data_IF_601342827138
#
_entry.id   IF_601342827138
#
_cell.length_a   1.000
_cell.length_b   1.000
_cell.length_c   1.000
_cell.angle_alpha   90.00
_cell.angle_beta   90.00
_cell.angle_gamma   90.00
#
_symmetry.space_group_name_H-M   'P 1'
#
loop_
_entity.id
_entity.type
_entity.pdbx_description
1 polymer ?
#
# COMPACT_ATOMS: atom_id res chain seq x y z
N UNK A 1 -0.64 12.38 -22.41
CA UNK A 1 -2.13 11.26 -22.51
C UNK A 1 -2.86 11.80 -21.50
N UNK A 2 -4.13 11.74 -21.62
CA UNK A 2 -5.22 11.96 -20.89
C UNK A 2 -5.33 10.37 -19.91
N UNK A 3 -5.07 10.87 -18.13
CA UNK A 3 -5.07 9.86 -17.36
C UNK A 3 -6.06 9.94 -16.72
N UNK A 4 -7.13 8.76 -16.40
CA UNK A 4 -7.85 8.65 -15.14
C UNK A 4 -7.10 7.71 -14.29
N UNK A 5 -7.27 8.72 -12.86
CA UNK A 5 -6.93 7.90 -11.56
C UNK A 5 -8.02 7.79 -10.49
N UNK A 6 -8.42 6.93 -10.02
CA UNK A 6 -9.13 6.45 -9.12
C UNK A 6 -8.39 6.39 -7.86
N UNK A 7 -9.39 6.74 -7.02
CA UNK A 7 -8.57 6.85 -5.68
C UNK A 7 -8.08 7.90 -4.98
N UNK A 8 -7.54 9.22 -6.19
CA UNK A 8 -7.06 10.23 -6.20
C UNK A 8 -6.80 11.27 -5.01
N UNK A 9 -7.61 10.99 -3.90
CA UNK A 9 -7.05 11.80 -2.71
C UNK A 9 -6.64 10.75 -1.87
N UNK A 10 -6.40 9.73 -2.06
CA UNK A 10 -5.88 8.28 -1.37
C UNK A 10 -4.09 9.30 -1.52
N UNK A 11 -2.86 8.49 -0.61
CA UNK A 11 -1.88 9.09 -0.34
C UNK A 11 -0.93 8.68 -2.57
N UNK A 12 -1.06 7.42 -2.83
CA UNK A 12 -0.71 7.03 -4.16
C UNK A 12 -1.44 7.62 -5.16
N UNK A 13 -2.82 7.50 -4.93
CA UNK A 13 -3.41 8.17 -6.15
C UNK A 13 -3.13 9.95 -6.34
N UNK A 14 -3.00 10.55 -5.41
CA UNK A 14 -2.34 12.30 -5.21
C UNK A 14 -0.99 11.82 -5.29
N UNK A 15 -0.14 10.87 -5.16
CA UNK A 15 1.24 11.39 -5.89
C UNK A 15 1.32 11.06 -7.23
N UNK A 16 0.33 9.71 -7.71
CA UNK A 16 0.56 9.57 -8.92
C UNK A 16 -0.14 10.82 -9.97
N UNK A 17 -1.37 11.73 -9.38
CA UNK A 17 -1.87 12.44 -9.97
C UNK A 17 -0.96 14.23 -10.16
N UNK A 18 0.15 14.14 -8.97
CA UNK A 18 1.21 15.28 -9.35
C UNK A 18 2.24 15.06 -9.98
N UNK A 19 2.53 13.33 -9.76
CA UNK A 19 3.85 12.96 -10.93
C UNK A 19 3.67 13.39 -12.29
N UNK A 20 2.21 12.83 -12.62
CA UNK A 20 2.05 12.48 -14.30
C UNK A 20 1.64 14.16 -14.59
N UNK A 21 1.09 15.13 -13.62
CA UNK A 21 0.71 16.40 -14.43
C UNK A 21 2.32 17.05 -14.35
N UNK A 22 3.05 16.70 -13.44
CA UNK A 22 4.45 17.48 -13.90
C UNK A 22 5.19 17.20 -14.92
N UNK A 23 4.60 15.59 -15.95
CA UNK A 23 5.20 14.99 -16.65
C UNK A 23 4.38 15.61 -17.90
N UNK A 24 3.35 17.03 -17.91
CA UNK A 24 2.90 17.33 -19.00
C UNK A 24 1.10 16.27 -19.22
N UNK A 25 1.44 15.40 -18.39
CA UNK A 25 -0.35 14.41 -18.57
C UNK A 25 -1.55 15.17 -18.33
N UNK A 26 -2.28 15.08 -19.32
CA UNK A 26 -3.48 15.96 -18.27
C UNK A 26 -4.38 14.55 -17.62
N UNK A 27 -4.59 15.04 -16.35
CA UNK A 27 -4.98 14.85 -15.31
C UNK A 27 -6.59 14.64 -14.99
N UNK A 28 -7.17 13.38 -14.73
CA UNK A 28 -8.80 13.28 -14.19
C UNK A 28 -8.25 12.40 -12.68
N UNK A 29 -8.79 12.88 -11.77
CA UNK A 29 -8.92 12.43 -10.11
C UNK A 29 -10.06 11.69 -10.20
N UNK A 30 -10.34 10.77 -9.85
CA UNK A 30 -11.91 10.64 -9.05
C UNK A 30 -12.18 9.64 -7.49
N UNK A 31 -12.33 10.25 -6.86
CA UNK A 31 -12.53 10.10 -5.25
C UNK A 31 -13.78 10.72 -4.58
N UNK A 32 -13.77 9.26 -3.53
CA UNK A 32 -15.85 9.38 -2.57
C UNK A 32 -15.03 10.75 -1.79
N UNK A 33 -13.63 11.15 -1.66
CA UNK A 33 -13.43 12.68 -0.87
C UNK A 33 -12.83 13.33 -1.67
N UNK A 34 -13.73 14.74 -1.97
CA UNK A 34 -12.89 15.91 -2.45
C UNK A 34 -11.53 15.88 -2.05
N UNK A 35 -10.76 16.79 -2.63
CA UNK A 35 -9.14 16.77 -2.83
C UNK A 35 -8.49 17.51 -4.08
N UNK A 36 -8.00 18.42 -3.66
CA UNK A 36 -7.13 19.31 -4.17
C UNK A 36 -5.99 18.71 -4.91
N UNK A 37 -5.84 18.30 -5.45
CA UNK A 37 -4.46 17.99 -6.81
C UNK A 37 -4.22 19.39 -7.77
N UNK A 38 -3.44 20.28 -7.43
CA UNK A 38 -3.54 21.81 -8.36
C UNK A 38 -3.82 21.44 -9.68
N UNK A 39 -3.20 20.30 -10.36
CA UNK A 39 -3.07 20.27 -11.27
C UNK A 39 -3.88 19.42 -12.10
N UNK A 40 -4.60 18.51 -11.23
CA UNK A 40 -5.67 17.82 -11.77
C UNK A 40 -7.42 17.45 -11.66
N UNK A 41 -7.73 18.18 -12.43
CA UNK A 41 -9.25 17.94 -12.92
C UNK A 41 -10.02 16.58 -11.85
N UNK A 42 -10.35 17.21 -10.21
CA UNK A 42 -11.11 16.73 -9.30
C UNK A 42 -12.27 16.07 -9.88
N UNK A 43 -12.89 14.93 -9.90
CA UNK A 43 -14.50 14.14 -9.63
C UNK A 43 -14.86 13.42 -8.53
N UNK A 44 -15.84 14.00 -7.81
CA UNK A 44 -16.12 13.51 -6.52
C UNK A 44 -17.23 12.18 -6.91
N UNK A 45 -17.03 10.95 -6.85
CA UNK A 45 -17.93 9.91 -7.29
C UNK A 45 -17.18 8.62 -6.27
N UNK A 46 -18.20 7.65 -6.47
CA UNK A 46 -18.22 5.89 -5.50
C UNK A 46 -17.32 5.41 -6.94
N UNK A 47 -16.04 4.76 -6.88
CA UNK A 47 -15.40 3.75 -8.09
C UNK A 47 -16.57 2.92 -8.32
N UNK A 48 -17.60 2.18 -7.15
CA UNK A 48 -19.04 1.54 -8.20
C UNK A 48 -20.35 2.13 -8.55
N UNK A 49 -20.05 3.85 -9.01
CA UNK A 49 -20.67 4.10 -9.98
C UNK A 49 -20.45 4.26 -11.17
N UNK A 50 -20.70 2.85 -12.00
CA UNK A 50 -20.77 2.73 -13.28
C UNK A 50 -20.77 3.06 -14.24
N UNK A 51 -22.11 4.13 -13.77
CA UNK A 51 -22.92 5.32 -14.40
C UNK A 51 -21.64 6.75 -15.08
N UNK A 52 -21.25 7.03 -13.99
CA UNK A 52 -20.45 8.23 -13.82
C UNK A 52 -19.14 7.79 -14.54
N UNK A 53 -18.63 6.24 -14.36
CA UNK A 53 -16.94 6.15 -14.74
C UNK A 53 -17.17 5.82 -16.24
N UNK A 54 -18.40 5.73 -16.56
CA UNK A 54 -18.01 5.78 -17.98
C UNK A 54 -17.95 6.72 -18.61
N UNK A 55 -18.45 7.76 -18.20
CA UNK A 55 -18.26 8.91 -18.68
C UNK A 55 -16.69 9.29 -18.53
N UNK A 56 -15.83 9.36 -17.00
CA UNK A 56 -15.40 9.96 -16.98
C UNK A 56 -13.95 8.62 -17.87
N UNK A 57 -14.11 7.72 -18.25
CA UNK A 57 -13.28 6.79 -18.93
C UNK A 57 -13.35 7.21 -20.30
N UNK A 58 -14.27 7.97 -20.92
CA UNK A 58 -14.56 8.31 -22.27
C UNK A 58 -13.41 9.09 -22.63
N UNK A 59 -12.67 9.11 -23.76
CA UNK A 59 -11.94 9.97 -24.15
C UNK A 59 -10.54 9.96 -23.40
N UNK A 60 -10.08 8.87 -22.53
CA UNK A 60 -9.18 8.87 -22.01
C UNK A 60 -7.97 7.70 -22.74
N UNK A 61 -6.55 8.13 -22.13
CA UNK A 61 -5.38 6.97 -23.00
C UNK A 61 -5.36 6.33 -22.09
N UNK A 62 -5.34 6.06 -20.38
CA UNK A 62 -4.93 5.12 -19.66
C UNK A 62 -6.05 5.62 -18.48
N UNK A 63 -5.89 4.10 -17.62
CA UNK A 63 -6.68 3.93 -16.26
C UNK A 63 -5.92 4.31 -15.26
N UNK A 64 -5.79 4.36 -14.28
CA UNK A 64 -4.80 3.56 -13.24
C UNK A 64 -5.89 3.47 -12.10
N UNK A 65 -6.23 2.31 -11.42
CA UNK A 65 -7.15 1.94 -10.51
C UNK A 65 -6.31 1.85 -9.22
N UNK A 66 -6.38 3.09 -8.44
CA UNK A 66 -6.07 3.10 -6.80
C UNK A 66 -6.56 2.67 -5.95
N UNK A 67 -7.90 3.17 -5.89
CA UNK A 67 -9.43 2.73 -4.98
C UNK A 67 -9.15 1.55 -4.53
N UNK A 68 -9.37 2.25 -3.59
CA UNK A 68 -9.24 0.40 -2.31
C UNK A 68 -9.85 0.95 -0.93
N UNK A 69 -10.52 -0.26 0.08
CA UNK A 69 -10.55 -0.15 1.44
C UNK A 69 -9.76 -0.80 2.04
N UNK A 70 -9.45 0.08 3.43
CA UNK A 70 -8.61 -0.21 4.11
C UNK A 70 -8.90 -1.54 5.17
N UNK A 71 -7.33 -2.13 4.95
CA UNK A 71 -8.09 -3.88 5.66
C UNK A 71 -8.56 -3.56 7.10
N UNK A 72 -8.64 -2.34 8.07
CA UNK A 72 -9.70 -2.33 9.05
C UNK A 72 -11.08 -1.70 8.71
N UNK A 73 -11.45 -1.90 7.70
CA UNK A 73 -12.63 -1.28 7.36
C UNK A 73 -13.62 -2.52 7.69
N UNK A 74 -15.25 -2.77 7.26
CA UNK A 74 -16.17 -3.16 7.59
C UNK A 74 -15.85 -4.68 6.21
N UNK A 75 -16.13 -6.13 6.26
CA UNK A 75 -16.00 -6.82 5.40
C UNK A 75 -16.85 -6.81 4.54
N UNK A 76 -18.09 -6.40 4.39
CA UNK A 76 -19.06 -5.75 3.17
C UNK A 76 -18.23 -4.80 2.70
N UNK A 77 -17.67 -3.52 3.29
CA UNK A 77 -17.20 -2.91 2.53
C UNK A 77 -15.96 -2.97 1.50
N UNK A 78 -14.95 -3.56 2.26
CA UNK A 78 -13.77 -4.19 1.57
C UNK A 78 -14.13 -4.95 0.51
N UNK A 79 -15.59 -5.55 0.74
CA UNK A 79 -15.70 -6.37 -0.89
C UNK A 79 -16.19 -6.33 -1.64
N UNK A 80 -17.21 -4.90 -1.15
CA UNK A 80 -17.53 -4.23 -2.44
C UNK A 80 -16.92 -2.73 -3.15
N UNK A 81 -15.86 -2.62 -2.08
CA UNK A 81 -15.13 -1.45 -2.80
C UNK A 81 -14.12 -1.88 -3.43
N UNK A 82 -13.53 -2.88 -2.84
CA UNK A 82 -12.02 -3.70 -3.83
C UNK A 82 -12.58 -4.51 -5.19
N UNK A 83 -14.01 -5.46 -4.84
CA UNK A 83 -14.15 -6.38 -6.06
C UNK A 83 -14.85 -5.56 -6.61
N UNK A 84 -16.12 -4.88 -6.42
CA UNK A 84 -17.64 -4.35 -7.32
C UNK A 84 -16.84 -3.03 -7.82
N UNK A 85 -15.84 -2.27 -7.36
CA UNK A 85 -15.24 -1.39 -7.39
C UNK A 85 -14.33 -1.71 -8.93
N UNK A 86 -13.81 -2.57 -8.62
CA UNK A 86 -12.72 -3.25 -9.58
C UNK A 86 -13.59 -3.32 -10.67
N UNK A 87 -14.61 -3.91 -10.72
CA UNK A 87 -15.25 -4.69 -11.57
C UNK A 87 -15.60 -3.45 -12.65
N UNK A 88 -16.07 -2.29 -12.06
CA UNK A 88 -17.06 -1.25 -12.25
C UNK A 88 -16.35 -0.36 -13.42
N UNK A 89 -15.08 -0.06 -12.73
CA UNK A 89 -13.72 0.89 -13.53
C UNK A 89 -12.76 -0.28 -14.76
N UNK A 90 -13.32 -1.09 -14.32
CA UNK A 90 -12.30 -2.08 -15.67
C UNK A 90 -13.77 -1.91 -16.61
N UNK A 91 -15.12 -2.68 -16.35
CA UNK A 91 -16.30 -2.05 -17.24
C UNK A 91 -16.17 -1.14 -17.93
N UNK A 92 -16.41 0.05 -17.18
CA UNK A 92 -16.15 1.48 -17.92
C UNK A 92 -14.82 1.76 -18.82
N UNK A 93 -13.44 1.44 -18.26
CA UNK A 93 -12.59 1.71 -18.86
C UNK A 93 -12.42 0.63 -20.46
N UNK A 94 -13.05 -0.87 -20.18
CA UNK A 94 -12.95 -1.60 -21.47
C UNK A 94 -14.38 -0.93 -22.20
N UNK A 95 -15.68 -0.46 -22.29
CA UNK A 95 -16.35 0.09 -22.77
C UNK A 95 -15.98 1.02 -23.58
N UNK A 96 -15.20 2.22 -22.85
CA UNK A 96 -14.56 2.98 -23.59
C UNK A 96 -13.40 3.27 -24.36
N UNK A 97 -12.93 1.73 -24.30
CA UNK A 97 -11.84 1.10 -25.27
C UNK A 97 -10.43 1.69 -24.73
N UNK A 98 -10.42 2.20 -23.53
CA UNK A 98 -9.46 2.52 -22.83
C UNK A 98 -8.28 1.52 -23.11
N UNK A 99 -6.75 2.39 -24.08
CA UNK A 99 -5.77 1.23 -24.68
C UNK A 99 -5.22 1.09 -23.11
N UNK A 100 -4.85 1.00 -21.72
CA UNK A 100 -4.09 0.99 -20.84
C UNK A 100 -4.95 1.17 -19.72
N UNK A 101 -4.41 0.05 -19.11
CA UNK A 101 -5.05 0.26 -17.21
C UNK A 101 -4.27 -0.71 -16.52
N UNK A 102 -3.23 0.25 -15.29
CA UNK A 102 -2.87 -0.50 -14.45
C UNK A 102 -3.98 -0.86 -13.24
N UNK A 103 -4.09 -1.99 -12.56
CA UNK A 103 -4.61 -1.92 -11.25
C UNK A 103 -3.63 -1.92 -10.32
N UNK A 104 -3.53 -1.23 -9.27
CA UNK A 104 -3.36 -1.62 -8.09
C UNK A 104 -3.46 -2.53 -7.00
N UNK A 105 -2.96 -3.78 -7.06
CA UNK A 105 -3.30 -5.02 -6.34
C UNK A 105 -2.28 -4.89 -4.97
N UNK A 106 -2.16 -6.41 -4.54
CA UNK A 106 -0.81 -6.23 -3.15
C UNK A 106 -0.09 -7.58 -3.23
N UNK A 107 0.77 -7.43 -2.37
CA UNK A 107 1.14 -8.72 -2.40
C UNK A 107 0.62 -9.30 -0.90
N UNK A 108 -0.29 -8.84 -0.53
CA UNK A 108 -1.46 -9.52 0.61
C UNK A 108 -2.00 -10.99 -0.17
N UNK A 109 -1.70 -11.05 -1.53
CA UNK A 109 -2.85 -11.97 -2.14
C UNK A 109 -2.01 -13.36 -1.72
N UNK A 110 -0.94 -13.43 -1.43
CA UNK A 110 -0.01 -14.63 -1.17
C UNK A 110 -0.13 -14.77 0.66
N UNK A 111 -0.92 -13.91 1.07
CA UNK A 111 -1.32 -14.65 2.19
C UNK A 111 0.70 -14.61 3.30
N UNK A 112 0.54 -15.84 3.83
CA UNK A 112 1.85 -16.11 4.70
C UNK A 112 2.66 -17.05 3.68
N UNK A 113 3.63 -16.65 2.71
CA UNK A 113 4.13 -17.60 1.83
C UNK A 113 5.04 -18.25 2.42
N UNK A 114 5.65 -19.57 2.12
CA UNK A 114 6.73 -20.37 2.76
C UNK A 114 8.07 -20.24 1.94
N UNK A 115 8.15 -19.69 0.62
CA UNK A 115 8.99 -19.43 -0.05
C UNK A 115 9.41 -18.28 -0.47
N UNK A 116 10.64 -17.76 0.11
CA UNK A 116 11.01 -16.32 0.07
C UNK A 116 12.14 -16.04 -0.82
N UNK A 117 12.32 -15.58 -1.54
CA UNK A 117 11.15 -14.54 -2.30
C UNK A 117 10.31 -15.13 -3.20
N UNK A 118 9.08 -14.41 -3.12
CA UNK A 118 7.90 -15.01 -3.38
C UNK A 118 7.62 -14.38 -5.21
N UNK A 119 8.06 -15.46 -5.88
CA UNK A 119 7.39 -15.19 -7.40
C UNK A 119 5.91 -14.84 -7.66
N UNK A 120 5.75 -14.23 -8.74
CA UNK A 120 4.80 -13.84 -9.15
C UNK A 120 3.68 -15.25 -9.65
N UNK A 121 3.86 -16.13 -9.83
CA UNK A 121 3.48 -17.09 -10.18
C UNK A 121 2.97 -18.26 -8.57
N UNK A 122 3.59 -17.64 -7.50
CA UNK A 122 3.17 -18.02 -5.95
C UNK A 122 1.73 -18.28 -5.91
N UNK A 123 1.11 -19.72 -5.53
CA UNK A 123 0.00 -19.60 -5.46
C UNK A 123 -0.93 -18.73 -4.38
N UNK A 124 -2.05 -17.78 -5.14
CA UNK A 124 -2.57 -16.97 -3.96
C UNK A 124 -3.30 -17.48 -2.96
N UNK A 125 -3.04 -17.23 -1.59
CA UNK A 125 -3.55 -18.22 -0.53
C UNK A 125 -4.04 -17.04 0.52
N UNK A 126 -5.23 -16.20 0.60
CA UNK A 126 -5.28 -15.23 1.12
C UNK A 126 -5.65 -15.54 2.77
N UNK A 127 -5.29 -14.88 3.52
CA UNK A 127 -5.53 -14.91 5.08
C UNK A 127 -6.73 -14.20 5.95
N UNK A 128 -7.34 -13.13 5.58
CA UNK A 128 -7.91 -12.17 5.82
C UNK A 128 -8.88 -11.86 4.52
N UNK A 129 -10.25 -10.99 5.08
CA UNK A 129 -11.34 -10.21 4.16
C UNK A 129 -9.91 -9.59 3.04
N UNK A 130 -9.11 -8.47 3.39
CA UNK A 130 -8.73 -7.74 2.45
C UNK A 130 -7.92 -8.69 1.44
N UNK A 131 -7.07 -9.48 1.85
CA UNK A 131 -6.09 -10.38 1.28
C UNK A 131 -7.72 -11.50 0.21
N UNK A 132 -7.94 -11.66 0.45
CA UNK A 132 -9.31 -12.67 -0.44
C UNK A 132 -10.13 -11.58 -1.29
N UNK A 133 -10.09 -9.86 -1.12
CA UNK A 133 -11.11 -9.31 -1.74
C UNK A 133 -9.83 -9.00 -2.49
N UNK A 134 -8.81 -8.59 -2.68
CA UNK A 134 -7.71 -8.42 -3.80
C UNK A 134 -7.68 -9.67 -4.17
N UNK A 135 -7.49 -10.97 -4.18
CA UNK A 135 -7.83 -12.33 -5.04
C UNK A 135 -8.66 -12.20 -5.70
N UNK A 136 -9.92 -11.57 -5.17
CA UNK A 136 -11.02 -11.63 -6.07
C UNK A 136 -10.84 -10.09 -7.52
N UNK A 137 -10.46 -9.47 -7.26
CA UNK A 137 -10.18 -8.45 -8.00
C UNK A 137 -9.42 -9.02 -9.29
N UNK A 138 -8.25 -9.41 -8.81
CA UNK A 138 -7.29 -10.01 -9.53
C UNK A 138 -7.65 -11.28 -10.71
N UNK A 139 -8.83 -11.55 -10.17
CA UNK A 139 -9.88 -12.94 -10.44
C UNK A 139 -10.65 -11.60 -12.04
N UNK A 140 -11.24 -10.44 -11.49
CA UNK A 140 -11.88 -9.90 -11.98
C UNK A 140 -11.22 -9.42 -13.20
N UNK A 141 -9.75 -8.82 -13.28
CA UNK A 141 -8.82 -8.45 -14.46
C UNK A 141 -8.54 -9.24 -15.20
N UNK A 142 -7.87 -10.51 -14.86
CA UNK A 142 -8.09 -11.90 -15.74
C UNK A 142 -9.50 -12.01 -16.76
N UNK A 143 -10.59 -12.09 -15.96
CA UNK A 143 -11.68 -11.77 -16.89
C UNK A 143 -11.49 -11.00 -17.95
N UNK A 144 -11.09 -9.27 -18.06
CA UNK A 144 -10.55 -8.51 -18.64
C UNK A 144 -9.74 -8.57 -19.57
N UNK A 145 -8.57 -9.40 -19.11
CA UNK A 145 -7.68 -9.59 -19.95
C UNK A 145 -7.86 -10.49 -21.10
N UNK A 146 -8.88 -11.07 -20.81
CA UNK A 146 -9.25 -12.21 -21.51
C UNK A 146 -10.31 -11.91 -22.38
N UNK A 147 -11.00 -11.04 -22.20
CA UNK A 147 -11.39 -9.71 -23.37
C UNK A 147 -10.66 -8.77 -24.34
N UNK A 148 -9.08 -9.00 -24.05
CA UNK A 148 -8.26 -8.00 -25.08
C UNK A 148 -7.99 -6.70 -24.20
N UNK A 149 -8.17 -6.85 -23.02
CA UNK A 149 -7.53 -5.52 -22.36
C UNK A 149 -6.37 -5.42 -21.98
N UNK A 150 -5.18 -4.79 -22.70
CA UNK A 150 -4.36 -4.48 -22.28
C UNK A 150 -4.16 -3.82 -20.27
N UNK A 151 -3.87 -4.95 -19.56
CA UNK A 151 -4.22 -4.50 -18.17
C UNK A 151 -2.65 -5.06 -17.32
N UNK A 152 -2.40 -3.96 -16.82
CA UNK A 152 -1.50 -4.57 -15.59
C UNK A 152 -1.78 -4.95 -14.10
N UNK A 153 -1.53 -5.51 -13.50
CA UNK A 153 -1.36 -5.85 -12.16
C UNK A 153 -0.44 -5.54 -11.32
N UNK A 154 -0.03 -4.57 -10.58
CA UNK A 154 1.11 -4.47 -9.82
C UNK A 154 0.08 -4.87 -8.32
N UNK A 155 1.54 -5.60 -7.71
CA UNK A 155 1.37 -6.26 -6.24
C UNK A 155 2.45 -5.49 -5.95
N UNK A 156 2.28 -4.19 -4.85
CA UNK A 156 3.39 -3.93 -4.51
C UNK A 156 3.69 -4.03 -2.87
N UNK A 157 4.43 -4.43 -2.37
CA UNK A 157 4.97 -4.49 -0.99
C UNK A 157 4.48 -2.95 -0.30
N UNK A 158 4.46 -3.25 1.22
CA UNK A 158 3.50 -1.91 1.75
C UNK A 158 4.46 -1.11 1.46
N UNK A 159 4.10 0.00 1.46
CA UNK A 159 4.80 1.20 0.92
C UNK A 159 5.20 2.30 1.82
N UNK A 160 5.87 3.00 2.37
CA UNK A 160 5.96 3.99 2.69
C UNK A 160 6.19 5.39 2.12
N UNK A 161 6.13 6.59 2.47
CA UNK A 161 6.52 8.18 1.97
C UNK A 161 5.81 8.87 2.94
N UNK A 162 5.81 10.53 2.11
CA UNK A 162 5.03 11.49 2.20
C UNK A 162 3.58 11.27 2.82
N UNK A 163 2.86 11.97 3.78
CA UNK A 163 1.32 11.52 3.98
C UNK A 163 0.88 9.80 3.89
N UNK A 164 1.89 9.36 3.83
CA UNK A 164 1.49 7.45 4.30
C UNK A 164 1.88 7.22 6.12
N UNK A 165 0.92 7.03 7.32
CA UNK A 165 1.18 6.79 8.64
C UNK A 165 0.77 5.58 8.85
N UNK A 166 -0.35 4.91 8.91
CA UNK A 166 -0.51 3.74 9.66
C UNK A 166 0.24 3.59 10.57
N UNK A 167 0.51 1.68 10.49
CA UNK A 167 1.24 1.41 11.97
C UNK A 167 2.65 2.17 12.05
N UNK A 168 2.71 2.87 10.89
CA UNK A 168 4.59 3.59 11.27
C UNK A 168 4.53 4.94 12.39
N UNK A 169 3.36 5.54 12.15
CA UNK A 169 3.16 6.55 13.29
C UNK A 169 3.14 5.98 14.55
N UNK A 170 2.71 4.55 15.16
CA UNK A 170 3.47 4.60 16.54
C UNK A 170 5.13 4.62 16.89
N UNK A 171 5.63 4.08 16.02
CA UNK A 171 7.30 3.97 15.93
C UNK A 171 7.37 5.26 16.25
N UNK A 172 7.08 6.10 14.98
CA UNK A 172 7.33 7.97 15.07
C UNK A 172 7.39 8.68 16.24
N UNK A 173 6.24 8.42 17.07
CA UNK A 173 5.37 8.90 17.87
C UNK A 173 6.28 8.58 19.22
N UNK A 174 7.06 7.30 19.90
CA UNK A 174 7.34 6.93 20.39
C UNK A 174 9.03 7.23 19.98
N UNK A 175 9.72 7.10 18.78
CA UNK A 175 10.94 7.86 18.66
C UNK A 175 10.92 9.24 18.90
N UNK A 176 10.00 10.42 19.16
CA UNK A 176 10.26 11.39 18.87
C UNK A 176 9.75 12.08 20.78
N UNK A 177 9.31 10.78 20.95
CA UNK A 177 8.94 11.04 22.67
C UNK A 177 10.01 10.18 23.21
N UNK A 178 10.92 10.18 22.91
CA UNK A 178 12.30 9.82 23.19
C UNK A 178 12.23 8.22 24.11
N UNK A 179 11.89 7.23 23.53
CA UNK A 179 11.08 5.72 24.05
C UNK A 179 11.80 5.05 23.46
N UNK A 180 12.03 3.68 24.12
CA UNK A 180 12.47 2.69 23.31
C UNK A 180 11.33 1.50 22.33
N UNK A 181 11.41 1.54 21.35
CA UNK A 181 10.62 0.58 20.68
C UNK A 181 10.12 -0.93 21.11
N UNK A 182 9.02 -1.68 21.06
CA UNK A 182 9.59 -2.81 21.51
C UNK A 182 8.99 -3.83 19.91
N UNK A 183 9.79 -4.80 19.54
CA UNK A 183 9.56 -6.23 18.58
C UNK A 183 9.52 -7.00 19.36
N UNK A 184 8.37 -7.98 18.15
CA UNK A 184 8.30 -9.33 18.61
C UNK A 184 9.18 -10.41 18.44
N UNK A 185 10.06 -11.09 19.95
CA UNK A 185 11.26 -11.75 19.76
C UNK A 185 12.20 -10.72 19.29
N UNK A 186 13.18 -11.44 18.36
CA UNK A 186 14.92 -10.71 18.50
C UNK A 186 14.59 -9.44 17.04
N UNK A 187 13.57 -9.60 16.47
CA UNK A 187 13.56 -8.61 15.66
C UNK A 187 13.71 -8.57 14.30
N UNK A 188 14.88 -10.00 14.28
CA UNK A 188 15.52 -10.56 13.05
C UNK A 188 14.57 -10.79 11.80
N UNK A 189 13.30 -10.88 11.66
CA UNK A 189 12.74 -11.16 10.57
C UNK A 189 13.15 -10.08 9.31
N UNK A 190 12.89 -10.23 8.06
CA UNK A 190 13.44 -9.69 6.85
C UNK A 190 11.87 -9.26 6.64
N UNK A 191 11.52 -7.80 6.52
CA UNK A 191 10.38 -7.81 5.99
C UNK A 191 10.36 -6.68 4.92
N UNK A 192 10.64 -6.84 3.65
CA UNK A 192 10.48 -5.88 2.62
C UNK A 192 9.75 -4.89 2.86
N UNK A 193 9.64 -3.55 2.15
CA UNK A 193 8.88 -2.62 2.11
C UNK A 193 8.85 -2.00 0.50
N UNK A 194 8.36 -0.89 0.61
CA UNK A 194 9.02 0.19 -1.03
C UNK A 194 8.63 0.93 -0.32
N UNK A 195 9.49 2.02 -1.37
CA UNK A 195 9.65 3.89 -1.48
C UNK A 195 8.09 4.08 -2.11
N UNK A 196 7.01 5.03 -2.01
CA UNK A 196 5.89 5.52 -2.70
C UNK A 196 6.82 5.96 -4.05
N UNK A 197 8.02 6.81 -3.76
CA UNK A 197 8.31 7.43 -5.09
C UNK A 197 8.58 5.83 -6.05
N UNK A 198 9.60 5.59 -5.84
CA UNK A 198 10.15 3.81 -6.62
C UNK A 198 8.22 3.77 -7.30
N UNK A 199 7.33 3.30 -6.57
CA UNK A 199 6.23 3.03 -6.63
C UNK A 199 5.43 3.70 -8.04
N UNK A 200 5.61 5.08 -7.85
CA UNK A 200 5.33 5.99 -8.66
C UNK A 200 5.95 5.90 -9.98
N UNK A 201 7.52 5.62 -9.87
CA UNK A 201 8.29 5.36 -11.15
C UNK A 201 7.84 4.59 -11.86
N UNK A 202 7.86 3.34 -11.04
CA UNK A 202 7.21 2.12 -11.88
C UNK A 202 5.65 1.70 -12.46
N UNK A 203 4.79 2.51 -11.99
CA UNK A 203 3.58 2.91 -12.52
C UNK A 203 3.22 3.56 -13.90
N UNK A 204 4.08 4.91 -13.67
CA UNK A 204 4.60 5.38 -14.64
C UNK A 204 5.24 4.73 -15.80
N UNK A 205 6.23 4.15 -15.55
CA UNK A 205 6.97 2.87 -16.45
C UNK A 205 6.33 1.90 -17.38
N UNK A 206 5.17 1.38 -16.53
CA UNK A 206 4.35 0.57 -17.11
C UNK A 206 3.03 1.45 -18.14
N UNK A 207 2.72 2.70 -17.83
CA UNK A 207 2.53 3.40 -18.76
C UNK A 207 2.87 3.09 -20.16
N UNK A 208 4.20 3.36 -20.12
CA UNK A 208 5.10 3.68 -21.28
C UNK A 208 5.38 2.27 -22.06
N UNK A 209 5.35 1.21 -21.29
CA UNK A 209 5.53 0.16 -21.72
C UNK A 209 5.28 -0.42 -22.84
N UNK A 210 5.77 -1.30 -23.69
CA UNK A 210 4.88 -1.80 -25.10
C UNK A 210 3.88 -2.88 -24.93
N UNK A 211 2.86 -2.99 -25.38
CA UNK A 211 1.41 -3.72 -24.99
C UNK A 211 1.80 -4.90 -24.38
N UNK A 212 2.57 -5.91 -24.97
CA UNK A 212 2.77 -7.12 -24.06
C UNK A 212 3.86 -7.24 -22.67
N UNK A 213 4.55 -6.29 -22.94
CA UNK A 213 5.69 -6.09 -21.37
C UNK A 213 4.22 -5.49 -20.40
N UNK A 214 3.29 -4.52 -20.55
CA UNK A 214 2.72 -4.15 -19.99
C UNK A 214 1.23 -5.02 -19.61
N UNK A 215 0.77 -6.01 -20.48
CA UNK A 215 -0.01 -6.68 -20.04
C UNK A 215 0.02 -8.03 -19.25
N UNK A 216 0.67 -7.58 -17.96
CA UNK A 216 1.49 -8.62 -17.04
C UNK A 216 0.73 -8.28 -15.55
N UNK A 217 1.29 -9.29 -14.66
CA UNK A 217 0.89 -8.93 -13.31
C UNK A 217 2.89 -9.12 -12.73
N UNK A 218 3.23 -7.79 -11.85
CA UNK A 218 4.59 -7.71 -11.38
C UNK A 218 4.48 -7.12 -9.79
N UNK A 219 5.60 -7.82 -8.93
CA UNK A 219 5.74 -7.62 -7.73
C UNK A 219 6.67 -6.93 -7.58
N UNK A 220 6.43 -5.52 -6.57
CA UNK A 220 7.39 -4.40 -6.26
C UNK A 220 7.53 -4.07 -5.44
N UNK A 221 9.31 -3.96 -4.78
CA UNK A 221 9.51 -3.97 -3.48
C UNK A 221 10.87 -3.63 -3.80
N UNK A 222 11.52 -2.73 -2.34
CA UNK A 222 12.61 -2.42 -2.31
C UNK A 222 13.82 -3.66 -2.69
N UNK A 223 14.98 -2.96 -3.66
CA UNK A 223 16.05 -4.27 -3.52
C UNK A 223 16.63 -4.45 -2.25
N UNK A 224 17.11 -3.28 -1.37
CA UNK A 224 18.02 -3.37 -0.58
C UNK A 224 16.76 -3.43 0.93
N UNK A 225 16.92 -3.89 1.60
CA UNK A 225 16.19 -4.34 3.01
C UNK A 225 16.93 -4.59 4.28
N UNK A 226 17.18 -4.75 5.60
CA UNK A 226 17.72 -5.50 6.80
C UNK A 226 16.67 -5.98 7.34
N UNK A 227 16.50 -6.10 8.64
CA UNK A 227 15.98 -6.62 9.43
C UNK A 227 15.10 -6.01 9.88
N UNK A 228 13.73 -6.05 10.39
CA UNK A 228 12.53 -5.28 11.59
C UNK A 228 13.09 -4.55 12.00
N UNK A 229 14.07 -5.41 13.15
CA UNK A 229 15.29 -4.62 14.53
C UNK A 229 15.85 -3.56 13.77
N UNK A 230 16.43 -4.00 12.97
CA UNK A 230 17.83 -2.49 12.23
C UNK A 230 16.80 -1.29 11.21
N UNK A 231 15.87 -1.95 10.70
CA UNK A 231 15.17 -0.91 10.13
C UNK A 231 14.65 -0.18 11.49
N UNK A 232 13.88 -0.51 12.03
CA UNK A 232 12.93 0.15 12.75
C UNK A 232 14.41 1.13 14.04
N UNK A 233 15.65 -0.09 14.14
CA UNK A 233 16.60 1.05 14.94
C UNK A 233 17.11 2.25 13.93
N UNK A 234 16.66 2.16 13.04
CA UNK A 234 17.26 3.70 12.46
C UNK A 234 16.68 4.86 12.57
N UNK A 235 15.36 4.90 12.94
CA UNK A 235 14.23 5.55 13.56
C UNK A 235 14.15 6.18 14.43
N UNK A 236 14.89 5.22 15.82
CA UNK A 236 15.22 5.91 16.71
C UNK A 236 16.67 6.39 17.13
N UNK A 237 17.61 6.01 16.01
CA UNK A 237 18.61 6.82 16.12
C UNK A 237 18.55 8.31 15.24
N UNK A 238 17.92 8.54 14.43
CA UNK A 238 17.69 9.80 14.08
C UNK A 238 16.70 10.57 14.52
N UNK A 239 16.08 10.08 15.67
CA UNK A 239 15.18 11.29 16.70
C UNK A 239 16.12 11.26 18.07
N UNK A 240 17.82 11.20 17.65
CA UNK A 240 18.68 11.55 18.81
C UNK A 240 18.71 11.12 20.06
N UNK A 241 17.59 10.23 20.62
CA UNK A 241 17.28 10.29 22.54
C UNK A 241 18.25 9.20 22.63
N UNK A 242 18.98 8.15 22.05
CA UNK A 242 20.04 7.27 22.42
C UNK A 242 19.06 5.63 22.53
N UNK A 243 17.64 5.71 22.26
CA UNK A 243 16.69 4.60 22.31
C UNK A 243 17.08 3.71 21.74
N UNK A 244 16.60 2.47 22.14
CA UNK A 244 16.92 0.98 21.35
C UNK A 244 15.51 0.11 20.79
N UNK A 245 15.70 -0.27 20.00
CA UNK A 245 14.60 -1.12 19.52
C UNK A 245 15.07 -2.52 20.88
N UNK A 246 13.61 -2.58 21.47
CA UNK A 246 14.03 -3.87 22.79
C UNK A 246 12.71 -4.88 22.17
N UNK A 247 13.67 -6.39 22.52
CA UNK A 247 13.24 -7.54 21.84
C UNK A 247 11.70 -8.27 23.57
N UNK A 248 10.78 -8.17 23.20
CA UNK A 248 9.61 -8.85 23.58
C UNK A 248 9.63 -10.39 23.81
N UNK A 249 9.61 -11.19 24.50
CA UNK A 249 8.99 -12.36 24.56
C UNK A 249 8.29 -12.98 23.83
N UNK A 250 8.02 -13.89 22.22
CA UNK A 250 6.76 -13.69 21.63
C UNK A 250 5.68 -14.84 22.49
N UNK A 251 5.74 -15.28 23.16
CA UNK A 251 4.58 -16.16 23.88
C UNK A 251 3.74 -14.91 24.89
N UNK A 252 4.45 -15.02 25.72
CA UNK A 252 3.58 -13.59 26.36
C UNK A 252 3.19 -12.58 25.81
N UNK A 253 3.89 -11.53 24.98
CA UNK A 253 3.41 -10.89 24.26
C UNK A 253 2.29 -10.94 23.15
N UNK A 254 2.60 -12.40 22.97
CA UNK A 254 1.02 -12.44 21.86
C UNK A 254 0.10 -12.72 22.54
N UNK A 255 0.63 -13.86 23.56
CA UNK A 255 -1.14 -13.71 24.54
C UNK A 255 -2.12 -12.65 24.61
N UNK A 256 -1.28 -11.38 24.91
CA UNK A 256 -1.58 -10.44 25.70
C UNK A 256 -1.88 -9.25 24.19
N UNK A 257 -1.44 -9.11 23.46
CA UNK A 257 -1.96 -8.57 22.11
C UNK A 257 -3.14 -9.05 21.30
N UNK A 258 -3.54 -10.80 21.56
CA UNK A 258 -5.10 -11.61 21.49
C UNK A 258 -5.51 -10.82 22.01
N UNK A 259 -5.31 -11.05 23.33
CA UNK A 259 -6.11 -10.26 24.79
C UNK A 259 -6.88 -8.91 24.48
N UNK A 260 -5.74 -8.16 23.78
CA UNK A 260 -6.37 -7.25 23.74
C UNK A 260 -7.54 -6.82 21.67
N UNK A 261 -6.81 -7.72 21.33
CA UNK A 261 -7.76 -7.52 19.73
C UNK A 261 -8.84 -8.26 20.46
N UNK A 262 -9.19 -9.39 20.89
CA UNK A 262 -10.41 -9.88 21.25
C UNK A 262 -11.25 -8.61 22.17
N UNK A 263 -11.03 -7.97 22.98
CA UNK A 263 -11.34 -6.99 23.28
C UNK A 263 -11.79 -5.89 22.74
N UNK A 264 -10.92 -5.38 21.82
CA UNK A 264 -11.46 -4.41 20.69
C UNK A 264 -10.51 -3.36 20.73
N UNK A 265 -9.55 -3.58 21.98
CA UNK A 265 -8.25 -2.77 22.34
C UNK A 265 -6.79 -2.59 21.90
N UNK A 266 -6.26 -3.02 20.65
CA UNK A 266 -5.39 -3.03 19.99
C UNK A 266 -5.97 -2.83 18.42
N UNK A 267 -5.05 -2.12 17.48
CA UNK A 267 -5.17 -1.62 16.37
C UNK A 267 -4.59 -2.68 16.09
N UNK A 268 -3.66 -3.81 16.41
CA UNK A 268 -3.03 -4.61 15.98
C UNK A 268 -3.68 -6.11 15.93
N UNK A 269 -4.01 -6.49 14.90
CA UNK A 269 -4.62 -7.31 13.89
C UNK A 269 -3.56 -8.76 14.00
N UNK A 270 -4.29 -10.49 14.23
CA UNK A 270 -4.02 -11.44 13.87
C UNK A 270 -2.96 -11.78 12.64
N UNK A 271 -3.61 -11.37 11.40
CA UNK A 271 -2.48 -11.45 10.23
C UNK A 271 -1.00 -10.41 10.35
N UNK A 272 -1.15 -9.28 11.00
CA UNK A 272 -0.07 -8.44 11.24
C UNK A 272 1.09 -9.02 12.17
N UNK A 273 0.55 -9.69 13.21
CA UNK A 273 1.18 -11.13 13.90
C UNK A 273 1.74 -11.55 13.62
N UNK A 274 1.19 -12.30 12.71
CA UNK A 274 1.48 -13.56 11.88
C UNK A 274 2.73 -13.10 10.90
N UNK A 275 3.01 -12.17 10.20
CA UNK A 275 4.04 -11.22 9.42
C UNK A 275 4.67 -11.02 10.03
N UNK A 276 4.87 -10.65 11.15
CA UNK A 276 5.80 -10.61 12.17
C UNK A 276 6.67 -11.46 12.72
N UNK A 277 6.72 -12.91 12.26
CA UNK A 277 7.03 -14.17 13.09
C UNK A 277 7.83 -14.64 11.48
N UNK A 278 7.80 -14.43 10.68
CA UNK A 278 8.62 -14.96 9.36
C UNK A 278 8.97 -13.76 8.16
N UNK A 279 10.02 -14.20 7.80
CA UNK A 279 10.44 -13.47 6.19
C UNK A 279 9.41 -12.89 5.45
N UNK A 280 9.17 -11.99 4.95
CA UNK A 280 8.41 -11.98 3.95
C UNK A 280 9.11 -10.77 2.86
N UNK A 281 9.26 -10.98 1.92
CA UNK A 281 9.44 -10.34 0.99
C UNK A 281 9.66 -10.50 -0.47
N UNK A 282 9.23 -10.39 -1.20
CA UNK A 282 8.82 -10.76 -3.04
C UNK A 282 10.17 -11.00 -3.72
N UNK A 283 10.63 -11.67 -4.97
CA UNK A 283 11.16 -11.45 -5.73
C UNK A 283 10.93 -10.44 -6.77
N UNK A 284 11.58 -9.02 -7.59
CA UNK A 284 11.47 -8.52 -8.37
C UNK A 284 11.94 -8.62 -9.50
N UNK A 285 12.29 -9.44 -9.32
CA UNK A 285 13.25 -10.28 -10.79
C UNK A 285 12.36 -10.05 -12.21
N UNK A 286 11.43 -10.73 -11.68
CA UNK A 286 10.39 -10.06 -13.09
C UNK A 286 10.04 -8.51 -13.90
N UNK A 287 9.97 -8.04 -13.16
CA UNK A 287 9.70 -6.15 -12.83
C UNK A 287 11.26 -5.81 -13.22
N UNK A 288 12.38 -6.47 -13.29
CA UNK A 288 13.69 -5.67 -13.11
C UNK A 288 13.82 -6.38 -15.05
N UNK A 289 13.40 -7.42 -15.08
CA UNK A 289 13.90 -8.03 -16.67
C UNK A 289 13.06 -7.28 -17.57
N UNK A 290 11.92 -6.96 -17.48
CA UNK A 290 11.17 -6.58 -18.47
C UNK A 290 10.57 -5.06 -18.41
N UNK A 291 10.71 -4.15 -17.32
CA UNK A 291 10.06 -2.96 -17.07
C UNK A 291 11.34 -2.24 -16.62
N UNK A 292 12.62 -3.10 -16.24
CA UNK A 292 13.93 -2.11 -15.85
C UNK A 292 13.59 -1.86 -14.69
N UNK A 293 12.70 -2.04 -13.87
CA UNK A 293 11.95 -1.65 -12.28
C UNK A 293 13.75 -1.78 -11.43
N UNK A 294 14.19 -0.81 -10.98
CA UNK A 294 15.26 -0.76 -10.28
C UNK A 294 15.13 0.43 -9.16
N UNK A 295 14.26 -0.10 -7.74
CA UNK A 295 14.05 0.81 -6.92
C UNK A 295 15.47 0.75 -6.49
N UNK A 296 14.76 2.67 -6.50
CA UNK A 296 16.04 3.41 -5.45
C UNK A 296 16.14 3.77 -4.10
N UNK A 297 15.33 3.14 -3.66
CA UNK A 297 15.40 3.36 -2.25
C UNK A 297 14.92 1.98 -1.22
N UNK A 298 16.10 2.02 -0.36
CA UNK A 298 16.05 1.18 0.87
C UNK A 298 14.79 0.87 1.40
N UNK A 299 14.59 0.04 2.53
CA UNK A 299 13.63 0.44 3.30
C UNK A 299 14.06 1.03 4.48
N UNK A 300 15.29 1.55 4.80
CA UNK A 300 15.94 2.17 5.46
C UNK A 300 15.83 4.10 4.96
N UNK A 301 15.68 3.74 3.84
CA UNK A 301 15.47 5.31 3.11
C UNK A 301 14.12 5.56 3.09
N UNK A 302 13.32 4.63 3.03
CA UNK A 302 11.69 5.34 2.66
C UNK A 302 10.86 4.99 4.37
N UNK A 303 11.59 4.47 5.43
CA UNK A 303 11.13 4.96 6.85
C UNK A 303 11.83 6.17 7.09
N UNK A 304 13.05 6.43 7.04
CA UNK A 304 13.33 7.95 7.32
C UNK A 304 13.26 9.10 6.35
N UNK A 305 12.78 8.87 5.33
CA UNK A 305 12.07 10.13 4.44
C UNK A 305 10.81 10.48 4.87
N UNK A 306 10.02 9.48 5.51
CA UNK A 306 8.81 9.14 6.01
C UNK A 306 8.84 10.13 7.36
N UNK A 307 9.72 9.44 8.13
CA UNK A 307 9.69 10.29 9.47
C UNK A 307 10.23 11.52 9.23
N UNK A 308 10.90 12.09 8.96
CA UNK A 308 11.55 13.28 8.63
C UNK A 308 10.14 14.17 8.02
N UNK A 309 9.67 13.66 7.34
CA UNK A 309 8.44 14.29 6.86
C UNK A 309 7.38 14.51 7.88
N UNK A 310 7.27 13.19 8.48
CA UNK A 310 5.87 13.29 9.63
C UNK A 310 6.35 14.13 10.82
N UNK A 311 7.65 14.33 11.38
CA UNK A 311 8.66 15.12 12.45
C UNK A 311 8.17 16.98 11.84
N UNK A 312 7.74 17.34 10.67
CA UNK A 312 7.35 18.46 9.98
C UNK A 312 6.20 18.56 10.18
N UNK A 313 5.18 17.61 10.34
CA UNK A 313 3.65 17.67 10.06
C UNK A 313 2.86 18.24 11.61
N UNK A 314 2.27 19.23 11.94
CA UNK A 314 1.23 19.11 13.24
C UNK A 314 0.81 18.20 13.52
N UNK A 315 1.19 17.86 15.15
CA UNK A 315 0.07 16.90 15.34
C UNK A 315 -1.09 16.14 14.74
N UNK A 316 -0.98 15.48 14.03
CA UNK A 316 -2.18 14.68 13.62
C UNK A 316 -3.34 13.99 14.94
N UNK A 317 -4.72 14.81 15.05
CA UNK A 317 -5.91 14.11 15.82
C UNK A 317 -6.75 13.39 14.61
N UNK A 318 -5.76 12.12 14.27
CA UNK A 318 -6.93 11.29 13.34
C UNK A 318 -8.03 10.31 14.10
N UNK A 319 -8.82 9.90 13.08
CA UNK A 319 -9.46 9.14 13.65
C UNK A 319 -9.23 7.05 13.17
N UNK A 320 -8.06 7.63 12.30
CA UNK A 320 -7.75 6.18 11.68
C UNK A 320 -8.19 5.22 10.47
N UNK A 321 -9.07 6.35 10.42
CA UNK A 321 -9.65 5.81 9.26
C UNK A 321 -9.43 6.14 7.72
N UNK A 322 -8.20 6.15 7.45
CA UNK A 322 -7.53 6.34 6.10
C UNK A 322 -6.05 6.20 6.30
N UNK A 323 -5.39 5.90 5.29
CA UNK A 323 -4.20 5.54 5.02
C UNK A 323 -3.30 7.03 5.59
N UNK A 324 -3.76 7.95 5.58
CA UNK A 324 -2.98 9.20 5.88
C UNK A 324 -3.26 9.67 7.25
N UNK A 325 -4.32 9.22 8.06
CA UNK A 325 -4.02 9.09 9.48
C UNK A 325 -3.53 8.16 10.17
N UNK A 326 -2.47 8.35 11.52
CA UNK A 326 -2.14 7.63 12.39
C UNK A 326 -3.48 6.50 13.09
N UNK A 327 -2.74 5.15 13.09
CA UNK A 327 -3.77 4.58 13.79
C UNK A 327 -3.65 5.01 15.76
N UNK A 328 -4.95 4.71 15.97
CA UNK A 328 -5.54 4.37 17.09
C UNK A 328 -4.75 4.12 18.15
N UNK A 329 -3.60 4.22 19.16
CA UNK A 329 -3.10 3.19 19.74
C UNK A 329 -3.33 2.42 20.65
N UNK A 330 -5.16 2.80 21.30
CA UNK A 330 -5.93 1.87 22.20
C UNK A 330 -5.25 2.22 23.17
N UNK A 331 -5.16 0.70 23.88
CA UNK A 331 -4.06 0.48 24.95
C UNK A 331 -2.88 0.26 25.35
N UNK A 332 -2.69 -0.15 23.85
CA UNK A 332 -0.81 0.07 23.68
C UNK A 332 -0.33 1.62 24.48
N UNK A 333 -1.28 2.42 24.41
CA UNK A 333 -0.81 3.72 24.85
C UNK A 333 -0.61 3.52 26.21
N UNK A 334 -0.86 3.17 27.12
CA UNK A 334 -1.02 2.65 28.50
C UNK A 334 0.33 1.95 28.45
N UNK A 335 0.44 0.56 27.57
CA UNK A 335 2.39 -0.17 27.51
C UNK A 335 3.34 1.24 27.44
N UNK A 336 2.80 1.96 26.79
CA UNK A 336 4.16 3.17 26.27
C UNK A 336 4.92 3.34 27.66
N UNK A 337 4.12 3.21 28.61
CA UNK A 337 4.61 4.39 29.68
C UNK A 337 5.83 2.96 30.49
N UNK A 338 5.90 1.92 29.86
CA UNK A 338 7.11 1.07 30.58
C UNK A 338 8.26 1.15 29.56
N UNK A 339 8.40 1.36 28.41
CA UNK A 339 9.63 1.87 27.73
C UNK A 339 10.17 3.16 27.21
#
# INVERSE_FOLDING_TARGET
MKVLVTGSAGVLGASLAASLSASGHEVHGVDVRAAAVPEAAHHVADVRDTATLRGLAAGMDAVIHTASALPSYPADQIRSVVVDGTRSVLDAAHRAGVPRVVHISSTAVYGLPRLVPTPEDYPQVPVDTYSAAKVDAEVVAREYRAKGMCLSVIRPKTFLGPGRMGLFAMLFEWAREGRNFPVLGRGDVRIQMLALEDLVEVIGTVLRAEPDIANDTYNVGAAEFATLREDFQTVLDAAGHGKRVVSLPIGPALAMLRGLERAKLSPVYGRLLSKLKADSYVSIDKAAARLGFAPKFSNRDAILSTYRWWTEQPPATGSGTSSREPWRQGALSLVKALF
#
